data_IF_843821093684
#
_entry.id   IF_843821093684
#
_cell.length_a   1.000
_cell.length_b   1.000
_cell.length_c   1.000
_cell.angle_alpha   90.00
_cell.angle_beta   90.00
_cell.angle_gamma   90.00
#
_symmetry.space_group_name_H-M   'P 1'
#
loop_
_entity.id
_entity.type
_entity.pdbx_description
1 polymer ?
#
# COMPACT_ATOMS: atom_id res chain seq x y z
N UNK A 1 12.63 -6.46 -0.88
CA UNK A 1 11.84 -6.19 -2.46
C UNK A 1 12.04 -4.38 -2.72
N UNK A 2 12.23 -4.46 -4.05
CA UNK A 2 12.42 -3.35 -4.22
C UNK A 2 10.75 -2.96 -5.15
N UNK A 3 10.62 -1.43 -5.01
CA UNK A 3 9.29 -1.36 -5.38
C UNK A 3 9.92 -0.94 -6.82
N UNK A 4 8.59 -1.26 -7.89
CA UNK A 4 8.74 -1.40 -9.56
C UNK A 4 7.65 -0.23 -9.67
N UNK A 5 8.34 0.73 -10.62
CA UNK A 5 7.59 1.59 -11.20
C UNK A 5 8.67 2.86 -11.62
N UNK A 6 8.26 3.75 -12.21
CA UNK A 6 8.66 4.96 -12.87
C UNK A 6 10.08 5.21 -11.89
N UNK A 7 11.37 5.61 -11.69
CA UNK A 7 12.41 5.69 -10.78
C UNK A 7 12.48 7.03 -10.13
N UNK A 8 11.10 8.06 -10.13
CA UNK A 8 11.21 9.02 -9.59
C UNK A 8 10.17 8.77 -7.71
N UNK A 9 8.72 7.76 -9.10
CA UNK A 9 8.27 7.58 -8.35
C UNK A 9 8.42 6.60 -7.22
N UNK A 10 9.47 5.31 -7.51
CA UNK A 10 10.06 4.35 -6.23
C UNK A 10 10.13 5.10 -5.47
N UNK A 11 11.23 6.25 -5.47
CA UNK A 11 12.04 6.61 -4.41
C UNK A 11 11.01 7.58 -3.38
N UNK A 12 9.73 7.93 -3.97
CA UNK A 12 8.75 8.27 -3.01
C UNK A 12 7.84 7.45 -2.09
N UNK A 13 7.45 6.52 -3.00
CA UNK A 13 6.70 5.23 -2.56
C UNK A 13 7.14 4.50 -1.34
N UNK A 14 9.01 4.27 -1.81
CA UNK A 14 9.89 3.74 -0.72
C UNK A 14 9.66 4.79 0.92
N UNK A 15 9.35 6.30 0.65
CA UNK A 15 9.35 6.79 1.90
C UNK A 15 8.17 6.46 2.25
N UNK A 16 7.08 6.66 1.80
CA UNK A 16 5.63 6.68 1.99
C UNK A 16 5.27 4.97 2.65
N UNK A 17 6.10 4.03 2.32
CA UNK A 17 6.12 2.38 2.70
C UNK A 17 6.55 2.57 4.10
N UNK A 18 7.45 3.25 4.25
CA UNK A 18 8.15 3.36 5.01
C UNK A 18 7.43 4.21 6.23
N UNK A 19 7.21 4.86 6.31
CA UNK A 19 6.14 5.98 7.26
C UNK A 19 4.85 5.28 7.63
N UNK A 20 4.37 4.71 6.64
CA UNK A 20 3.05 4.17 6.60
C UNK A 20 3.40 2.35 7.61
N UNK A 21 4.37 2.31 7.01
CA UNK A 21 4.49 0.77 8.19
C UNK A 21 4.54 1.14 9.18
N UNK A 22 5.40 2.40 9.86
CA UNK A 22 5.55 2.50 11.03
C UNK A 22 3.88 3.12 11.67
N UNK A 23 3.27 3.65 11.27
CA UNK A 23 2.39 4.76 11.35
C UNK A 23 1.12 2.96 11.77
N UNK A 24 1.11 2.55 10.83
CA UNK A 24 0.46 1.08 10.70
C UNK A 24 0.33 0.50 12.17
N UNK A 25 1.87 0.23 12.46
CA UNK A 25 2.53 -0.72 13.27
C UNK A 25 1.81 -0.38 14.59
N UNK A 26 2.37 1.18 14.90
CA UNK A 26 1.58 2.03 15.68
C UNK A 26 0.21 2.39 16.03
N UNK A 27 -0.47 2.06 15.46
CA UNK A 27 -2.31 2.26 15.43
C UNK A 27 -2.36 1.38 15.56
N UNK A 28 -2.10 0.03 15.39
CA UNK A 28 -2.64 -1.35 15.76
C UNK A 28 -2.41 -1.89 14.96
N UNK A 29 -1.23 -3.04 16.30
CA UNK A 29 -0.20 -3.62 15.61
C UNK A 29 -0.83 -5.22 15.41
N UNK A 30 -1.85 -5.59 15.92
CA UNK A 30 -2.71 -7.06 15.81
C UNK A 30 -3.03 -6.96 14.45
N UNK A 31 -4.02 -6.25 14.04
CA UNK A 31 -3.82 -6.15 12.96
C UNK A 31 -3.01 -5.47 11.90
N UNK A 32 -2.25 -4.72 12.15
CA UNK A 32 -0.94 -4.52 11.07
C UNK A 32 -0.26 -5.74 10.93
N UNK A 33 -0.03 -6.96 12.14
CA UNK A 33 0.80 -7.96 11.83
C UNK A 33 0.40 -9.23 11.06
N UNK A 34 -1.24 -9.11 10.93
CA UNK A 34 -2.14 -9.93 10.11
C UNK A 34 -1.98 -9.21 8.86
N UNK A 35 -1.78 -8.33 8.45
CA UNK A 35 -1.83 -7.62 7.07
C UNK A 35 -0.15 -7.34 6.56
N UNK A 36 0.51 -7.77 7.29
CA UNK A 36 2.21 -6.93 7.32
C UNK A 36 2.43 -8.31 6.07
N UNK A 37 2.28 -9.55 6.61
CA UNK A 37 3.10 -10.33 5.38
C UNK A 37 2.12 -10.20 4.19
N UNK A 38 1.09 -8.90 3.50
CA UNK A 38 0.63 -9.10 2.35
C UNK A 38 1.08 -7.80 2.16
N UNK A 39 1.12 -6.92 2.86
CA UNK A 39 1.62 -5.82 1.89
C UNK A 39 3.05 -5.52 2.00
N UNK A 40 3.62 -5.92 2.57
CA UNK A 40 5.05 -6.40 2.46
C UNK A 40 5.51 -6.95 1.00
N UNK A 41 4.97 -8.20 0.42
CA UNK A 41 4.54 -8.41 -1.25
C UNK A 41 4.05 -7.52 -2.20
N UNK A 42 3.60 -6.23 -1.84
CA UNK A 42 3.50 -5.48 -2.87
C UNK A 42 4.63 -4.64 -3.10
N UNK A 43 4.59 -4.78 -4.18
CA UNK A 43 6.24 -4.16 -4.94
C UNK A 43 5.79 -2.99 -5.75
N UNK A 44 4.72 -2.47 -6.23
CA UNK A 44 4.03 -1.45 -6.84
C UNK A 44 4.24 -0.14 -6.56
N UNK A 45 5.24 0.77 -6.98
CA UNK A 45 5.12 1.95 -6.51
C UNK A 45 4.00 2.79 -6.43
N UNK A 46 2.80 2.72 -7.52
CA UNK A 46 1.86 3.63 -7.36
C UNK A 46 0.58 3.23 -6.70
N UNK A 47 0.77 1.75 -6.48
CA UNK A 47 -0.24 1.09 -5.14
C UNK A 47 -0.05 1.93 -3.80
N UNK A 48 1.06 2.27 -3.41
CA UNK A 48 1.95 2.83 -2.20
C UNK A 48 1.43 4.22 -2.22
N UNK A 49 1.96 5.03 -3.36
CA UNK A 49 1.25 6.37 -3.86
C UNK A 49 -0.19 7.03 -3.53
N UNK A 50 -0.95 5.95 -4.18
CA UNK A 50 -2.38 5.77 -4.18
C UNK A 50 -2.82 5.45 -3.23
N UNK A 51 -2.26 5.14 -1.89
CA UNK A 51 -3.21 4.81 -0.70
C UNK A 51 -2.28 5.34 0.73
N UNK A 52 -1.28 6.10 0.11
CA UNK A 52 -0.38 7.04 1.27
C UNK A 52 -1.63 7.75 2.17
N UNK A 53 -2.41 7.96 1.82
CA UNK A 53 -3.73 8.70 2.96
C UNK A 53 -4.51 7.87 3.69
N UNK A 54 -4.40 6.72 3.44
CA UNK A 54 -5.25 5.56 3.72
C UNK A 54 -5.05 5.16 4.82
N UNK A 55 -5.75 4.78 5.86
CA UNK A 55 -5.89 4.09 7.50
C UNK A 55 -5.85 2.71 6.83
N UNK A 56 -5.30 2.57 8.41
CA UNK A 56 -4.85 0.65 8.57
C UNK A 56 -5.98 0.15 7.66
N UNK A 57 -7.39 0.55 8.72
CA UNK A 57 -8.63 -0.35 8.30
C UNK A 57 -9.36 -0.24 6.90
N UNK A 58 -8.62 0.63 6.17
CA UNK A 58 -9.43 0.73 4.46
C UNK A 58 -8.22 0.28 3.89
N UNK A 59 -6.96 0.13 4.06
CA UNK A 59 -6.14 -1.02 3.56
C UNK A 59 -6.39 -2.57 4.26
N UNK A 60 -6.90 -2.62 4.84
CA UNK A 60 -6.93 -4.22 5.38
C UNK A 60 -8.23 -4.65 5.11
N UNK A 61 -9.03 -3.59 4.57
CA UNK A 61 -10.12 -3.91 3.62
C UNK A 61 -9.59 -4.46 2.22
N UNK A 62 -9.22 -3.34 1.56
CA UNK A 62 -8.66 -3.66 0.26
C UNK A 62 -8.09 -4.62 -0.05
N UNK A 63 -7.22 -5.08 1.24
CA UNK A 63 -6.28 -6.07 1.12
C UNK A 63 -7.18 -7.94 1.57
N UNK A 64 -8.05 -7.60 2.01
CA UNK A 64 -9.01 -8.77 2.62
C UNK A 64 -9.99 -8.88 1.42
N UNK A 65 -10.53 -7.96 0.51
CA UNK A 65 -11.62 -8.03 0.03
C UNK A 65 -10.64 -8.47 -1.44
N UNK A 66 -9.74 -9.06 -1.45
CA UNK A 66 -8.93 -9.13 -2.74
C UNK A 66 -9.02 -8.62 -4.11
N UNK A 67 -9.41 -7.92 -3.86
CA UNK A 67 -9.55 -6.59 -5.44
C UNK A 67 -8.05 -6.06 -5.43
N UNK A 68 -6.99 -6.85 -5.36
CA UNK A 68 -5.90 -6.51 -6.21
C UNK A 68 -5.86 -6.66 -7.54
N UNK A 69 -6.65 -7.67 -8.11
CA UNK A 69 -6.93 -7.55 -9.68
C UNK A 69 -8.24 -6.81 -10.05
N UNK A 70 -8.23 -5.88 -10.66
CA UNK A 70 -9.00 -5.45 -11.93
C UNK A 70 -9.57 -3.87 -11.41
N UNK A 71 -8.61 -3.23 -11.95
CA UNK A 71 -8.81 -2.24 -12.78
C UNK A 71 -7.99 -0.82 -12.69
N UNK A 72 -7.15 -0.30 -13.71
CA UNK A 72 -7.03 0.80 -13.76
C UNK A 72 -8.23 1.89 -13.67
N UNK A 73 -7.98 2.90 -12.83
CA UNK A 73 -9.14 4.36 -12.80
C UNK A 73 -9.06 4.90 -13.98
N UNK A 74 -8.96 4.01 -15.25
CA UNK A 74 -9.31 5.03 -16.54
C UNK A 74 -10.62 5.00 -16.94
N UNK A 75 -11.42 6.07 -16.77
CA UNK A 75 -12.45 6.18 -17.50
C UNK A 75 -13.42 7.79 -16.92
N UNK A 76 -12.42 8.88 -17.64
CA UNK A 76 -13.31 9.78 -17.99
C UNK A 76 -13.07 10.67 -18.94
N UNK A 77 -13.76 10.33 -20.16
CA UNK A 77 -14.63 10.96 -20.82
C UNK A 77 -13.80 12.29 -21.81
#
# INVERSE_FOLDING_TARGET
MKLTGAPKLVVWAEKIRMDRLKVWKETSPEIFAAIEAIVTRETSADWWIAHKDKGLEVVCKLLMTGKLQGKPAKAKR
#
